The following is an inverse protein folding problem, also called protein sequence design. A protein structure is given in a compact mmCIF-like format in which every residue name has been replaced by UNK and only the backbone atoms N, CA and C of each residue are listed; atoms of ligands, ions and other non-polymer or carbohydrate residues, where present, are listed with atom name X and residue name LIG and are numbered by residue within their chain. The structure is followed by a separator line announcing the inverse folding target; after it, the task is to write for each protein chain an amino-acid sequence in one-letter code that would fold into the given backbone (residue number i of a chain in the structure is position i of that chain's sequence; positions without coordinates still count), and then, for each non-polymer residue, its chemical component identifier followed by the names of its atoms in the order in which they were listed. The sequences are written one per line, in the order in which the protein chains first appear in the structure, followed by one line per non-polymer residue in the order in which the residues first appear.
data_IF_360110048147
#
_entry.id   IF_360110048147
#
_cell.length_a   1.000
_cell.length_b   1.000
_cell.length_c   1.000
_cell.angle_alpha   90.00
_cell.angle_beta   90.00
_cell.angle_gamma   90.00
#
_symmetry.space_group_name_H-M   'P 1'
#
loop_
_entity.id
_entity.type
_entity.pdbx_description
1 polymer ?
#
# COMPACT_ATOMS: atom_id res chain seq x y z
N UNK A 1 3.51 -6.17 6.77
CA UNK A 1 3.88 -7.29 5.68
C UNK A 1 5.44 -7.26 5.82
N UNK A 2 6.13 -8.54 5.17
CA UNK A 2 7.38 -8.61 4.95
C UNK A 2 7.79 -9.15 3.49
N UNK A 3 8.96 -8.87 3.45
CA UNK A 3 9.50 -9.40 2.06
C UNK A 3 10.50 -9.89 2.22
N UNK A 4 10.74 -10.35 1.11
CA UNK A 4 11.92 -11.28 1.19
C UNK A 4 13.16 -10.97 0.22
N UNK A 5 13.47 -9.63 0.45
CA UNK A 5 14.84 -9.00 0.31
C UNK A 5 15.64 -9.01 1.25
N UNK A 6 17.06 -8.84 0.33
CA UNK A 6 18.23 -8.39 1.64
C UNK A 6 17.99 -7.07 2.32
N UNK A 7 18.08 -6.81 3.48
CA UNK A 7 17.78 -5.54 4.30
C UNK A 7 18.48 -4.22 3.85
N UNK A 8 20.06 -5.30 4.31
CA UNK A 8 20.94 -4.23 3.84
C UNK A 8 20.99 -3.71 2.21
N UNK A 9 19.92 -4.01 1.47
CA UNK A 9 20.05 -3.71 -0.17
C UNK A 9 18.44 -3.89 -0.64
N UNK A 10 17.80 -3.47 0.25
CA UNK A 10 16.24 -3.35 0.25
C UNK A 10 16.07 -2.17 -0.83
N UNK A 11 15.28 -2.64 -1.99
CA UNK A 11 15.15 -1.94 -2.67
C UNK A 11 13.14 -1.55 -2.95
N UNK A 12 12.73 -0.65 -3.26
CA UNK A 12 11.21 -0.47 -4.02
C UNK A 12 11.27 -1.71 -5.07
N UNK A 13 9.80 -2.58 -5.12
CA UNK A 13 9.34 -3.69 -5.81
C UNK A 13 9.70 -3.15 -6.98
N UNK A 14 9.51 -2.07 -7.55
CA UNK A 14 9.19 -1.47 -9.10
C UNK A 14 10.68 -1.01 -9.53
N UNK A 15 12.17 -0.87 -8.31
CA UNK A 15 13.51 -0.50 -8.71
C UNK A 15 14.30 -1.77 -9.03
N UNK A 16 14.96 -1.52 -9.94
CA UNK A 16 16.27 -2.67 -10.39
C UNK A 16 16.89 -3.12 -9.19
N UNK A 17 17.95 -4.02 -9.03
CA UNK A 17 19.04 -4.67 -8.05
C UNK A 17 18.42 -5.13 -6.66
N UNK A 18 17.41 -5.27 -7.20
CA UNK A 18 16.95 -6.23 -5.78
C UNK A 18 17.64 -7.24 -5.86
N UNK A 19 17.90 -8.12 -4.32
CA UNK A 19 18.46 -8.97 -3.73
C UNK A 19 17.74 -9.45 -3.35
N UNK A 20 17.29 -10.64 -3.54
CA UNK A 20 16.29 -11.75 -2.74
C UNK A 20 17.49 -12.51 -1.68
N UNK A 21 16.64 -13.31 -0.68
CA UNK A 21 17.30 -13.94 0.54
C UNK A 21 16.90 -15.38 0.44
N UNK A 22 17.20 -16.50 0.66
CA UNK A 22 16.92 -18.38 0.73
C UNK A 22 15.57 -18.21 0.88
N UNK A 23 14.61 -18.87 0.17
CA UNK A 23 13.26 -19.12 0.48
C UNK A 23 13.12 -19.73 2.57
N UNK A 24 14.17 -20.23 2.78
CA UNK A 24 14.30 -20.48 4.45
C UNK A 24 14.40 -19.50 5.02
N UNK A 25 15.12 -18.34 5.02
CA UNK A 25 15.65 -17.14 5.88
C UNK A 25 14.10 -16.30 5.31
N UNK A 26 13.49 -16.11 4.49
CA UNK A 26 12.31 -15.59 4.59
C UNK A 26 10.79 -15.96 5.59
N UNK A 27 11.12 -17.49 5.41
CA UNK A 27 10.10 -18.04 6.40
C UNK A 27 10.36 -18.15 8.07
N UNK A 28 12.17 -18.22 8.11
CA UNK A 28 12.35 -17.50 9.75
C UNK A 28 11.37 -16.02 9.98
N UNK A 29 11.77 -15.29 9.23
CA UNK A 29 11.37 -13.93 9.07
C UNK A 29 10.18 -13.87 9.51
N UNK A 30 9.02 -14.87 8.72
CA UNK A 30 7.43 -14.60 8.83
C UNK A 30 7.23 -15.66 10.42
N UNK A 31 7.84 -16.47 10.78
CA UNK A 31 7.94 -17.27 12.49
C UNK A 31 8.10 -16.19 13.22
N UNK A 32 8.94 -15.35 12.86
CA UNK A 32 9.89 -14.30 14.27
C UNK A 32 8.39 -13.06 14.16
N UNK A 33 8.01 -12.77 13.14
CA UNK A 33 6.92 -11.95 13.09
C UNK A 33 5.45 -12.28 13.92
N UNK A 34 5.32 -13.81 13.81
CA UNK A 34 4.00 -14.65 14.30
C UNK A 34 4.52 -14.72 15.57
N UNK A 35 5.41 -15.12 16.36
CA UNK A 35 6.37 -15.46 17.52
C UNK A 35 6.07 -13.85 17.97
N UNK A 36 6.52 -12.59 17.51
CA UNK A 36 6.27 -11.33 18.34
C UNK A 36 4.66 -11.33 17.93
N UNK A 37 3.73 -11.11 17.64
CA UNK A 37 2.49 -11.28 17.53
C UNK A 37 1.99 -12.47 18.84
N UNK A 38 2.27 -13.59 18.95
CA UNK A 38 2.02 -14.36 20.18
C UNK A 38 2.53 -14.08 21.91
N UNK A 39 3.40 -13.02 21.42
CA UNK A 39 4.18 -13.17 22.63
C UNK A 39 3.25 -11.84 23.19
N UNK A 40 3.26 -10.59 22.42
CA UNK A 40 2.27 -9.56 22.52
C UNK A 40 0.48 -9.87 22.59
N UNK A 41 0.08 -11.41 22.85
CA UNK A 41 -0.91 -11.73 22.59
C UNK A 41 -2.12 -10.78 21.90
N UNK A 42 -1.72 -10.58 20.45
CA UNK A 42 -2.59 -9.95 19.15
C UNK A 42 -2.51 -10.87 17.97
N UNK A 43 -3.92 -10.95 17.32
CA UNK A 43 -4.09 -11.68 16.46
C UNK A 43 -3.84 -10.57 15.53
N UNK A 44 -2.56 -10.43 15.14
CA UNK A 44 -1.36 -9.44 13.99
C UNK A 44 -1.78 -10.09 12.52
N UNK A 45 -2.06 -9.71 11.64
CA UNK A 45 -1.83 -10.14 9.86
C UNK A 45 -0.86 -9.90 9.70
N UNK A 46 -0.65 -11.38 9.06
CA UNK A 46 1.36 -11.54 8.77
C UNK A 46 1.15 -11.12 6.93
N UNK A 47 1.90 -10.83 6.27
CA UNK A 47 1.43 -10.75 4.93
C UNK A 47 2.68 -10.56 4.44
N UNK A 48 3.27 -11.81 3.87
CA UNK A 48 4.55 -12.56 3.45
C UNK A 48 4.25 -11.98 1.83
N UNK A 49 5.32 -10.97 1.44
CA UNK A 49 5.83 -10.24 -0.28
C UNK A 49 6.99 -11.29 -0.51
N UNK A 50 6.67 -11.71 -1.44
CA UNK A 50 8.08 -11.77 -2.38
C UNK A 50 7.92 -10.87 -3.70
N UNK A 51 9.84 -10.58 -4.08
CA UNK A 51 9.94 -9.68 -4.99
C UNK A 51 10.72 -10.44 -5.92
N UNK A 52 10.56 -11.80 -6.29
CA UNK A 52 11.60 -12.49 -7.37
C UNK A 52 10.56 -12.57 -8.69
N UNK A 53 10.06 -11.59 -8.67
CA UNK A 53 9.01 -11.72 -10.72
C UNK A 53 10.33 -10.47 -10.91
N UNK A 54 10.66 -9.81 -10.64
CA UNK A 54 11.81 -8.75 -11.12
C UNK A 54 13.47 -8.51 -10.72
N UNK A 55 13.44 -9.44 -9.44
CA UNK A 55 14.62 -9.62 -8.68
C UNK A 55 15.93 -10.26 -9.26
N UNK A 56 16.76 -9.85 -9.91
CA UNK A 56 17.55 -11.04 -10.32
C UNK A 56 19.04 -11.90 -9.59
N UNK A 57 18.78 -11.63 -8.34
CA UNK A 57 19.96 -11.28 -7.49
C UNK A 57 19.58 -11.97 -6.45
N UNK A 58 20.63 -13.32 -6.30
CA UNK A 58 19.97 -13.56 -4.47
C UNK A 58 21.18 -13.75 -3.39
N UNK A 59 21.54 -14.39 -2.00
CA UNK A 59 22.36 -14.00 -1.29
C UNK A 59 23.14 -15.46 -1.28
N UNK A 60 22.55 -16.17 -1.50
CA UNK A 60 23.08 -17.84 -1.25
C UNK A 60 22.10 -18.97 -2.05
N UNK A 61 23.01 -19.65 -2.45
CA UNK A 61 22.37 -20.96 -3.03
C UNK A 61 22.08 -22.13 -1.80
N UNK A 62 21.97 -21.59 -0.89
CA UNK A 62 22.08 -22.73 -0.04
C UNK A 62 20.26 -23.47 0.35
N UNK A 63 19.49 -23.53 -0.20
CA UNK A 63 17.86 -23.14 -0.02
C UNK A 63 18.08 -24.01 -1.54
N UNK A 64 17.50 -25.82 -1.33
CA UNK A 64 17.44 -26.46 -2.43
C UNK A 64 16.50 -26.20 -3.25
N UNK A 65 15.30 -25.21 -2.62
CA UNK A 65 13.54 -24.46 -3.62
C UNK A 65 14.65 -23.55 -4.69
N UNK A 66 15.57 -22.92 -4.39
CA UNK A 66 15.75 -21.77 -5.00
C UNK A 66 16.99 -21.93 -6.11
N UNK A 67 17.20 -23.74 -6.19
CA UNK A 67 18.50 -24.03 -7.09
C UNK A 67 17.58 -23.64 -8.65
N UNK A 68 16.71 -24.23 -8.91
CA UNK A 68 15.50 -24.06 -10.25
C UNK A 68 15.99 -22.70 -11.02
N UNK A 69 16.13 -21.62 -9.96
CA UNK A 69 16.08 -20.36 -10.68
C UNK A 69 16.99 -19.83 -10.33
N UNK A 70 18.54 -20.93 -10.06
CA UNK A 70 19.62 -20.11 -10.20
C UNK A 70 20.12 -19.90 -11.80
N UNK A 71 20.66 -19.36 -12.44
CA UNK A 71 21.42 -19.35 -13.66
C UNK A 71 22.98 -19.20 -13.19
N UNK A 72 23.35 -20.68 -12.59
CA UNK A 72 24.53 -21.09 -12.65
C UNK A 72 26.10 -20.68 -13.81
N UNK A 73 25.45 -20.69 -14.88
CA UNK A 73 26.26 -20.07 -16.05
C UNK A 73 26.68 -18.60 -15.99
N UNK A 74 25.75 -17.90 -15.40
CA UNK A 74 26.70 -16.69 -14.56
C UNK A 74 27.29 -16.06 -14.28
N UNK A 75 28.17 -17.33 -13.16
CA UNK A 75 28.54 -16.76 -11.93
C UNK A 75 28.11 -15.88 -11.06
N UNK A 76 28.87 -15.43 -10.44
CA UNK A 76 28.60 -14.45 -9.25
C UNK A 76 29.08 -13.25 -9.53
N UNK A 77 28.13 -11.65 -8.76
CA UNK A 77 28.41 -10.80 -8.97
C UNK A 77 29.77 -10.84 -8.02
N UNK A 78 30.64 -9.10 -8.24
CA UNK A 78 31.82 -8.95 -7.21
C UNK A 78 31.83 -9.37 -5.81
N UNK A 79 30.22 -8.69 -5.20
CA UNK A 79 29.67 -8.81 -4.26
C UNK A 79 29.57 -9.97 -3.62
N UNK A 80 29.43 -10.94 -4.76
CA UNK A 80 29.60 -12.98 -4.39
C UNK A 80 27.70 -13.20 -4.25
N UNK A 81 26.91 -12.08 -5.03
CA UNK A 81 25.76 -12.89 -5.08
C UNK A 81 25.42 -13.55 -6.54
N UNK A 82 24.40 -14.11 -6.55
CA UNK A 82 24.33 -15.70 -7.43
C UNK A 82 23.47 -15.00 -8.31
N UNK A 83 23.15 -14.79 -9.61
CA UNK A 83 22.31 -14.16 -10.61
C UNK A 83 21.05 -15.32 -10.64
N UNK A 84 19.77 -14.63 -10.89
CA UNK A 84 18.68 -15.66 -11.11
C UNK A 84 17.52 -15.43 -12.03
N UNK A 85 16.69 -16.60 -12.23
CA UNK A 85 16.26 -16.33 -13.47
C UNK A 85 14.52 -15.34 -13.00
N UNK A 86 14.11 -14.74 -12.99
CA UNK A 86 12.89 -13.66 -12.65
C UNK A 86 11.88 -14.51 -13.56
N UNK A 87 10.54 -13.72 -12.51
CA UNK A 87 9.28 -13.93 -12.81
C UNK A 87 8.49 -14.64 -12.14
N UNK A 88 7.16 -14.96 -12.77
CA UNK A 88 5.82 -15.54 -12.21
C UNK A 88 5.93 -16.74 -11.09
N UNK A 89 6.42 -17.64 -12.19
CA UNK A 89 6.85 -19.15 -11.67
C UNK A 89 7.66 -19.09 -10.29
N UNK A 90 9.36 -18.40 -10.34
CA UNK A 90 9.31 -18.19 -9.26
C UNK A 90 8.55 -17.66 -8.10
N UNK A 91 8.09 -16.24 -8.57
CA UNK A 91 7.01 -16.24 -7.07
C UNK A 91 5.96 -16.74 -6.86
N UNK A 92 5.52 -17.71 -7.50
CA UNK A 92 4.80 -18.83 -6.97
C UNK A 92 5.35 -20.22 -6.48
N UNK A 93 6.57 -20.47 -6.90
CA UNK A 93 7.31 -21.42 -6.11
C UNK A 93 7.37 -20.99 -4.50
N UNK A 94 7.83 -19.45 -4.55
CA UNK A 94 8.02 -18.74 -2.93
C UNK A 94 6.41 -18.38 -2.21
N UNK A 95 5.67 -18.13 -3.33
CA UNK A 95 4.58 -18.57 -2.28
C UNK A 95 4.05 -19.19 -1.51
N UNK A 96 4.05 -20.85 -2.41
CA UNK A 96 3.26 -22.10 -1.96
C UNK A 96 4.52 -22.54 -1.04
N UNK A 97 5.41 -21.65 -0.92
CA UNK A 97 6.52 -22.09 0.52
C UNK A 97 5.59 -21.13 1.97
N UNK A 98 5.44 -19.91 1.50
CA UNK A 98 5.02 -18.66 2.07
C UNK A 98 3.78 -19.20 2.58
N UNK A 99 3.21 -19.80 2.50
CA UNK A 99 1.31 -20.04 2.48
C UNK A 99 1.04 -20.32 3.71
N UNK A 100 2.17 -20.95 4.55
CA UNK A 100 1.92 -22.09 5.66
C UNK A 100 2.34 -20.87 6.80
N UNK A 101 2.50 -19.92 6.81
CA UNK A 101 4.04 -18.88 7.96
C UNK A 101 2.88 -17.13 7.52
N UNK A 102 2.13 -17.28 6.53
CA UNK A 102 1.33 -15.94 6.34
C UNK A 102 -0.17 -16.40 5.96
N UNK A 103 -0.96 -14.88 6.45
CA UNK A 103 -2.33 -15.02 6.39
C UNK A 103 -2.78 -14.40 5.32
N UNK A 104 -1.90 -13.52 4.47
CA UNK A 104 -2.26 -13.46 2.89
C UNK A 104 -0.53 -13.50 2.24
N UNK A 105 -0.64 -13.69 0.89
CA UNK A 105 0.06 -13.89 0.18
C UNK A 105 -0.05 -12.32 -0.64
N UNK A 106 1.54 -11.73 -1.20
CA UNK A 106 1.85 -10.61 -2.21
C UNK A 106 2.79 -10.76 -2.86
N UNK A 107 2.78 -10.96 -4.05
CA UNK A 107 3.99 -10.71 -5.04
C UNK A 107 4.03 -9.39 -6.10
N UNK A 108 5.38 -8.74 -5.79
CA UNK A 108 5.14 -7.42 -6.39
C UNK A 108 5.39 -7.84 -7.89
N UNK A 109 4.91 -6.99 -9.10
CA UNK A 109 4.61 -7.39 -10.36
C UNK A 109 5.39 -6.01 -10.84
N UNK A 110 5.69 -6.75 -12.20
CA UNK A 110 6.28 -5.20 -13.17
C UNK A 110 5.18 -4.50 -13.83
N UNK A 111 3.83 -4.90 -14.31
CA UNK A 111 3.05 -4.53 -14.80
C UNK A 111 1.96 -4.82 -14.90
N UNK A 112 0.47 -3.82 -14.54
CA UNK A 112 -0.93 -4.32 -13.84
C UNK A 112 -1.21 -5.49 -14.96
N UNK A 113 -0.85 -6.62 -15.04
CA UNK A 113 -1.17 -8.18 -15.42
C UNK A 113 -2.33 -8.90 -15.03
N UNK A 114 -3.52 -9.19 -15.21
CA UNK A 114 -4.54 -9.82 -14.99
C UNK A 114 -4.17 -11.04 -15.23
N UNK A 115 -3.53 -11.41 -16.16
CA UNK A 115 -3.27 -12.89 -16.71
C UNK A 115 -2.18 -13.55 -15.60
N UNK A 116 -1.38 -12.93 -15.30
CA UNK A 116 -0.53 -13.56 -14.20
C UNK A 116 -0.52 -13.31 -13.08
N UNK A 117 -1.40 -12.19 -12.59
CA UNK A 117 -2.57 -12.16 -11.15
C UNK A 117 -3.29 -13.40 -11.38
N UNK A 118 -3.94 -14.05 -12.22
CA UNK A 118 -4.87 -15.28 -12.32
C UNK A 118 -3.73 -16.64 -12.15
N UNK A 119 -2.65 -16.72 -13.11
CA UNK A 119 -1.72 -17.62 -13.19
C UNK A 119 -0.93 -17.93 -11.28
N UNK A 120 -0.62 -17.13 -11.11
CA UNK A 120 -0.55 -16.94 -9.40
C UNK A 120 -1.77 -17.35 -8.48
N UNK A 121 -2.92 -16.95 -8.66
CA UNK A 121 -3.64 -16.90 -7.83
C UNK A 121 -4.43 -18.72 -8.05
N UNK A 122 -4.17 -19.21 -9.43
CA UNK A 122 -5.01 -20.63 -9.59
C UNK A 122 -3.98 -21.55 -8.82
N UNK A 123 -2.86 -21.47 -9.02
CA UNK A 123 -1.77 -21.91 -8.47
C UNK A 123 -1.65 -22.27 -6.65
N UNK A 124 -1.85 -21.06 -6.38
CA UNK A 124 -2.13 -20.76 -4.92
C UNK A 124 -3.02 -21.71 -4.58
N UNK A 125 -4.35 -21.68 -5.10
CA UNK A 125 -5.18 -21.85 -4.87
C UNK A 125 -5.53 -23.05 -4.71
N UNK A 126 -4.92 -24.04 -5.85
CA UNK A 126 -4.94 -25.36 -5.94
C UNK A 126 -4.01 -26.11 -4.93
N UNK A 127 -3.13 -25.29 -3.97
CA UNK A 127 -2.17 -26.22 -3.09
C UNK A 127 -2.43 -25.41 -1.67
N UNK A 128 -3.29 -24.70 -1.87
CA UNK A 128 -4.09 -23.82 -0.45
C UNK A 128 -5.45 -23.38 -0.78
N UNK A 129 -6.54 -23.81 -1.02
CA UNK A 129 -8.02 -23.69 -1.12
C UNK A 129 -8.33 -22.92 -0.15
N UNK A 130 -8.25 -21.15 -0.22
CA UNK A 130 -9.08 -20.40 0.44
C UNK A 130 -7.48 -19.51 0.96
N UNK A 131 -6.52 -19.59 0.59
CA UNK A 131 -5.27 -18.72 1.01
C UNK A 131 -6.11 -17.54 0.47
N UNK A 132 -5.82 -16.26 1.00
CA UNK A 132 -6.12 -15.15 0.95
C UNK A 132 -4.97 -14.41 0.06
N UNK A 133 -5.18 -13.18 -0.81
CA UNK A 133 -3.97 -12.82 -0.94
C UNK A 133 -4.15 -11.27 -1.58
N UNK A 134 -3.28 -10.18 -1.65
CA UNK A 134 -2.88 -9.07 -1.40
C UNK A 134 -2.31 -9.05 -2.51
N UNK A 135 -2.49 -7.47 -3.21
CA UNK A 135 -2.57 -6.89 -4.81
C UNK A 135 -1.94 -5.42 -4.52
N UNK A 136 -0.77 -5.03 -4.98
CA UNK A 136 -0.46 -3.78 -5.15
C UNK A 136 -0.90 -3.27 -6.59
N UNK A 137 -1.67 -2.15 -6.40
CA UNK A 137 -2.26 -1.47 -7.70
C UNK A 137 -1.22 -0.48 -7.66
N UNK A 138 0.01 -0.23 -8.31
CA UNK A 138 1.20 0.53 -7.62
C UNK A 138 0.80 1.60 -9.00
N UNK A 139 1.01 2.61 -8.31
CA UNK A 139 1.33 4.02 -8.98
C UNK A 139 2.56 3.91 -9.84
N UNK A 140 3.39 3.09 -9.59
CA UNK A 140 4.44 2.90 -10.48
C UNK A 140 4.45 2.20 -11.83
N UNK A 141 3.03 1.62 -12.04
CA UNK A 141 2.35 1.53 -13.49
C UNK A 141 1.97 2.72 -14.56
N UNK A 142 2.80 3.08 -15.63
CA UNK A 142 1.81 3.52 -16.51
C UNK A 142 0.62 3.11 -16.62
N UNK A 143 -0.21 3.63 -16.19
CA UNK A 143 -1.86 2.70 -16.50
C UNK A 143 -2.04 2.58 -17.76
N UNK A 144 -2.84 4.07 -18.37
CA UNK A 144 -3.25 4.14 -19.31
C UNK A 144 -2.29 3.26 -21.04
N UNK A 145 -1.14 3.38 -20.29
CA UNK A 145 -0.08 2.84 -21.54
C UNK A 145 -0.15 1.24 -21.64
N UNK A 146 -1.01 0.32 -20.01
CA UNK A 146 -0.73 -0.46 -20.19
C UNK A 146 -2.34 -1.41 -20.67
N UNK A 147 -3.29 -0.56 -20.18
CA UNK A 147 -4.42 -1.40 -19.99
C UNK A 147 -5.42 -0.16 -20.50
N UNK A 148 -6.23 -0.64 -21.37
CA UNK A 148 -7.50 0.41 -21.69
C UNK A 148 -8.26 0.67 -20.52
N UNK A 149 -9.02 1.67 -20.26
CA UNK A 149 -10.23 2.21 -19.74
C UNK A 149 -10.96 0.73 -18.88
N UNK A 150 -11.82 0.36 -19.88
CA UNK A 150 -12.85 -0.62 -18.96
C UNK A 150 -11.89 -1.37 -18.57
N UNK A 151 -10.79 -1.82 -18.73
CA UNK A 151 -10.27 -2.94 -18.38
C UNK A 151 -9.45 -2.62 -16.69
N UNK A 152 -8.93 -0.88 -16.73
CA UNK A 152 -8.94 -0.46 -15.50
C UNK A 152 -10.02 -0.41 -14.40
N UNK A 153 -11.47 -0.19 -15.27
CA UNK A 153 -12.62 0.37 -14.61
C UNK A 153 -12.71 -1.29 -13.98
N UNK A 154 -12.76 -2.18 -14.29
CA UNK A 154 -12.82 -4.02 -13.67
C UNK A 154 -11.47 -4.47 -12.96
N UNK A 155 -10.43 -3.89 -13.09
CA UNK A 155 -9.17 -4.69 -12.48
C UNK A 155 -9.08 -5.04 -10.70
N UNK A 156 -9.69 -4.17 -10.56
CA UNK A 156 -10.04 -4.69 -9.16
C UNK A 156 -11.03 -5.77 -8.86
N UNK A 157 -12.28 -5.79 -9.39
CA UNK A 157 -13.16 -6.81 -9.02
C UNK A 157 -13.12 -7.91 -9.66
N UNK A 158 -11.73 -7.95 -11.24
CA UNK A 158 -11.40 -9.13 -11.35
C UNK A 158 -10.47 -9.80 -9.90
N UNK A 159 -9.72 -8.80 -9.54
CA UNK A 159 -8.78 -9.39 -9.04
C UNK A 159 -9.31 -9.61 -7.35
N UNK A 160 -10.52 -9.61 -7.09
CA UNK A 160 -11.40 -9.82 -5.58
C UNK A 160 -11.90 -11.40 -6.14
N UNK A 161 -12.72 -11.40 -7.71
CA UNK A 161 -12.61 -12.92 -7.82
C UNK A 161 -11.54 -14.15 -7.81
N UNK A 162 -10.46 -13.35 -8.27
CA UNK A 162 -9.24 -14.52 -7.87
C UNK A 162 -8.95 -14.36 -6.64
N UNK A 163 -9.23 -14.14 -5.77
CA UNK A 163 -8.88 -14.65 -4.08
C UNK A 163 -7.54 -12.94 -3.64
N UNK A 164 -7.64 -12.03 -4.44
CA UNK A 164 -6.88 -10.87 -3.94
C UNK A 164 -7.97 -10.27 -3.09
N UNK A 165 -7.64 -9.93 -1.78
CA UNK A 165 -8.67 -9.73 -0.86
C UNK A 165 -8.33 -9.21 -0.15
N UNK A 166 -7.11 -8.25 -0.02
CA UNK A 166 -7.00 -6.99 -0.02
C UNK A 166 -5.90 -6.22 -1.32
N UNK A 167 -6.55 -4.81 -1.49
CA UNK A 167 -5.96 -4.57 -2.70
C UNK A 167 -5.59 -2.96 -2.34
N UNK A 168 -4.58 -2.50 -2.58
CA UNK A 168 -4.01 -0.87 -2.08
C UNK A 168 -3.18 -0.75 -3.27
N UNK A 169 -2.98 0.87 -3.04
CA UNK A 169 -2.53 1.83 -4.12
C UNK A 169 -1.24 2.15 -3.16
N UNK A 170 -0.34 1.65 -3.05
CA UNK A 170 0.71 2.22 -2.34
C UNK A 170 1.32 4.20 -2.03
N UNK A 171 0.97 4.57 -3.06
CA UNK A 171 2.05 5.96 -3.12
C UNK A 171 0.58 6.63 -3.51
N UNK A 172 -0.84 6.34 -2.91
CA UNK A 172 -1.92 7.10 -3.49
C UNK A 172 -1.66 8.97 -2.71
N UNK A 173 -1.23 8.79 -1.12
CA UNK A 173 -1.16 9.95 -0.40
C UNK A 173 0.09 11.21 -1.14
N UNK A 174 1.30 10.18 -1.63
CA UNK A 174 2.25 11.34 -2.53
C UNK A 174 1.89 11.72 -3.85
N UNK A 175 1.17 11.12 -4.37
CA UNK A 175 0.63 11.58 -5.63
C UNK A 175 -0.33 12.57 -5.41
N UNK A 176 -1.52 12.14 -4.57
CA UNK A 176 -2.96 13.56 -3.89
C UNK A 176 -1.96 15.07 -3.10
N UNK A 177 -1.04 14.16 -2.72
CA UNK A 177 -0.60 15.52 -1.55
C UNK A 177 0.29 16.44 -2.96
N UNK A 178 1.32 15.78 -3.54
CA UNK A 178 2.25 16.78 -4.36
C UNK A 178 1.59 17.15 -5.50
N UNK A 179 0.43 16.69 -6.41
CA UNK A 179 0.05 17.22 -7.25
C UNK A 179 -0.87 18.36 -7.04
N UNK A 180 -2.19 17.84 -6.24
CA UNK A 180 -2.79 18.92 -5.38
C UNK A 180 -2.27 20.83 -4.90
N UNK A 181 -0.91 20.11 -4.66
CA UNK A 181 -0.37 21.59 -3.64
C UNK A 181 0.07 22.21 -5.17
N UNK A 182 0.86 21.06 -6.02
CA UNK A 182 1.43 21.99 -7.12
C UNK A 182 0.10 23.09 -7.88
N UNK A 183 -0.91 22.44 -8.59
CA UNK A 183 -1.97 22.92 -8.85
C UNK A 183 -2.23 24.46 -8.34
N UNK A 184 -2.10 24.09 -6.58
CA UNK A 184 -2.87 25.21 -5.99
C UNK A 184 -1.88 26.44 -5.64
N UNK A 185 -0.62 25.91 -5.41
CA UNK A 185 0.66 26.82 -5.66
C UNK A 185 0.97 27.61 -7.33
N UNK A 186 0.75 26.80 -8.30
CA UNK A 186 0.87 27.58 -9.78
C UNK A 186 -0.58 28.86 -9.87
N UNK A 187 -1.79 28.18 -9.67
CA UNK A 187 -2.78 29.12 -9.08
C UNK A 187 -2.29 30.07 -8.57
N UNK A 188 -2.14 30.19 -7.37
CA UNK A 188 -1.95 31.22 -6.22
C UNK A 188 -0.91 32.01 -6.76
N UNK A 189 0.33 31.16 -7.78
CA UNK A 189 1.53 32.41 -8.33
C UNK A 189 0.85 33.34 -9.82
N UNK A 190 -0.14 33.10 -9.88
CA UNK A 190 -0.84 33.32 -11.15
C UNK A 190 -1.78 34.38 -10.84
N UNK A 191 -2.39 33.89 -9.64
CA UNK A 191 -4.36 34.32 -9.32
C UNK A 191 -4.63 34.66 -8.29
N UNK A 192 -3.66 34.47 -6.99
CA UNK A 192 -3.64 34.51 -5.85
C UNK A 192 -4.80 34.67 -5.06
N UNK A 193 -6.11 34.63 -4.23
CA UNK A 193 -6.49 34.23 -3.89
C UNK A 193 -7.93 33.83 -4.97
N UNK A 194 -7.79 34.38 -5.54
CA UNK A 194 -8.66 33.56 -7.04
C UNK A 194 -9.32 31.86 -6.89
N UNK A 195 -7.72 31.30 -7.02
CA UNK A 195 -6.86 30.40 -7.13
C UNK A 195 -7.86 29.30 -5.77
N UNK A 196 -7.11 30.24 -4.60
CA UNK A 196 -7.88 29.68 -3.33
C UNK A 196 -9.28 29.53 -3.19
N UNK A 197 -10.00 30.39 -3.22
CA UNK A 197 -11.39 30.26 -2.96
C UNK A 197 -12.35 29.20 -4.24
N UNK A 198 -11.45 28.73 -5.52
CA UNK A 198 -11.81 27.70 -6.15
C UNK A 198 -11.64 26.84 -5.48
N UNK A 199 -10.49 26.16 -4.71
CA UNK A 199 -10.37 25.36 -3.75
C UNK A 199 -11.78 25.14 -2.73
N UNK A 200 -12.00 26.15 -2.37
CA UNK A 200 -12.59 26.13 -1.38
C UNK A 200 -13.99 26.04 -1.75
N UNK A 201 -14.20 26.71 -3.05
CA UNK A 201 -15.73 25.91 -3.27
C UNK A 201 -16.04 24.91 -3.97
N UNK A 202 -14.64 24.01 -4.65
CA UNK A 202 -14.51 22.70 -4.60
C UNK A 202 -15.24 21.92 -3.21
N UNK A 203 -14.94 22.48 -2.16
CA UNK A 203 -14.70 21.60 -0.89
C UNK A 203 -16.20 21.97 -0.48
N UNK A 204 -16.39 22.59 -0.95
CA UNK A 204 -18.34 23.21 -0.66
C UNK A 204 -18.85 22.07 -1.51
N UNK A 205 -18.75 22.12 -2.90
CA UNK A 205 -19.46 21.38 -3.64
C UNK A 205 -19.24 19.59 -2.90
N UNK A 206 -18.14 19.12 -2.64
CA UNK A 206 -17.93 18.01 -1.89
C UNK A 206 -18.73 18.05 -0.82
N UNK A 207 -19.66 18.38 -0.16
CA UNK A 207 -20.61 18.35 1.22
C UNK A 207 -21.26 17.48 1.39
N UNK A 208 -22.64 17.65 -0.26
CA UNK A 208 -22.98 16.46 -1.16
C UNK A 208 -22.91 15.07 -0.66
N UNK A 209 -21.37 14.83 -1.00
CA UNK A 209 -21.04 13.26 -1.22
C UNK A 209 -20.14 12.78 0.38
N UNK A 210 -20.37 13.96 1.52
CA UNK A 210 -19.79 13.56 2.77
C UNK A 210 -18.63 14.69 3.50
N UNK A 211 -17.95 15.00 2.46
CA UNK A 211 -16.69 15.99 2.91
C UNK A 211 -17.18 16.79 4.15
N UNK A 212 -16.44 16.82 4.97
CA UNK A 212 -16.65 17.83 5.88
C UNK A 212 -15.50 19.07 6.53
N UNK A 213 -14.01 18.38 6.25
CA UNK A 213 -13.37 19.45 6.62
C UNK A 213 -12.59 20.68 6.27
N UNK A 214 -14.26 21.69 5.21
CA UNK A 214 -14.18 23.09 4.98
C UNK A 214 -14.20 23.28 6.31
N UNK A 215 -15.29 23.08 7.01
CA UNK A 215 -15.21 23.05 8.55
C UNK A 215 -13.66 22.68 9.34
N UNK A 216 -13.04 23.14 9.33
CA UNK A 216 -11.61 22.38 9.89
C UNK A 216 -11.44 22.55 11.19
N UNK A 217 -12.10 23.69 11.90
CA UNK A 217 -11.85 23.87 13.76
C UNK A 217 -12.99 22.56 13.89
N UNK A 218 -13.99 22.15 13.53
CA UNK A 218 -14.88 21.14 14.02
C UNK A 218 -13.65 19.77 13.78
N UNK A 219 -13.26 19.67 12.48
CA UNK A 219 -12.67 18.21 11.92
C UNK A 219 -11.33 18.17 12.41
N UNK A 220 -10.69 19.40 13.30
CA UNK A 220 -9.31 18.95 14.03
C UNK A 220 -9.48 18.67 15.75
N UNK A 221 -11.27 18.72 16.03
CA UNK A 221 -11.99 18.33 17.26
C UNK A 221 -12.05 19.66 17.93
N UNK A 222 -12.01 20.65 17.82
CA UNK A 222 -12.34 21.71 18.12
C UNK A 222 -13.69 21.80 19.40
N UNK A 223 -14.54 21.30 18.88
CA UNK A 223 -15.96 20.76 19.94
C UNK A 223 -15.73 19.81 21.20
N UNK A 224 -14.72 18.96 20.46
CA UNK A 224 -14.73 17.73 21.19
C UNK A 224 -13.96 18.55 22.46
N UNK A 225 -12.72 19.01 22.15
CA UNK A 225 -12.02 20.11 23.37
C UNK A 225 -12.52 21.13 24.03
N UNK A 226 -13.72 21.84 23.78
CA UNK A 226 -15.16 22.57 24.63
C UNK A 226 -15.58 21.71 25.48
N UNK A 227 -16.20 20.30 25.00
CA UNK A 227 -17.17 19.90 25.58
C UNK A 227 -16.24 19.15 26.95
N UNK A 228 -14.91 18.28 26.52
CA UNK A 228 -13.75 18.19 27.66
C UNK A 228 -14.16 19.61 28.95
N UNK A 229 -13.53 20.55 28.16
CA UNK A 229 -13.51 21.74 29.46
C UNK A 229 -14.57 22.41 29.89
N UNK A 230 -15.72 22.19 29.23
CA UNK A 230 -17.40 22.09 30.17
C UNK A 230 -17.65 21.10 31.10
N UNK A 231 -17.08 19.94 30.83
CA UNK A 231 -17.25 18.98 31.89
C UNK A 231 -16.64 19.21 33.23
N UNK A 232 -15.22 19.37 32.60
CA UNK A 232 -14.24 20.01 33.82
C UNK A 232 -14.62 21.02 34.49
N UNK A 233 -15.25 22.37 33.92
CA UNK A 233 -15.82 23.72 34.70
C UNK A 233 -17.44 22.94 35.19
N UNK A 234 -18.47 21.97 35.06
CA UNK A 234 -19.25 21.63 35.39
C UNK A 234 -20.30 22.87 34.68
N UNK A 235 -20.08 23.13 33.55
CA UNK A 235 -20.61 23.46 32.37
C UNK A 235 -20.56 25.21 32.61
N UNK A 236 -19.41 25.68 33.00
CA UNK A 236 -18.99 27.05 33.32
C UNK A 236 -17.82 27.42 33.01
N UNK A 237 -17.72 26.79 31.69
CA UNK A 237 -16.12 27.26 30.90
C UNK A 237 -16.42 28.68 30.24
N UNK A 238 -15.99 29.42 30.73
CA UNK A 238 -15.78 30.81 29.82
C UNK A 238 -15.02 30.99 28.42
N UNK A 239 -14.44 30.22 28.30
CA UNK A 239 -13.14 30.03 27.00
C UNK A 239 -13.31 28.93 26.33
N UNK A 240 -14.03 28.37 25.89
CA UNK A 240 -14.62 27.71 24.49
C UNK A 240 -14.70 28.23 23.69
N UNK A 241 -13.98 27.51 22.58
CA UNK A 241 -13.50 27.82 21.40
C UNK A 241 -14.65 28.30 20.02
N UNK A 242 -15.35 27.19 20.17
CA UNK A 242 -16.46 27.22 18.68
C UNK A 242 -17.78 28.21 19.13
N UNK A 243 -18.05 28.88 20.40
CA UNK A 243 -18.98 29.30 19.99
C UNK A 243 -19.50 30.47 19.77
N UNK A 244 -17.94 31.42 19.71
CA UNK A 244 -17.34 32.78 19.12
C UNK A 244 -16.49 32.71 17.79
N UNK A 245 -16.16 31.70 17.59
CA UNK A 245 -15.51 30.88 16.25
C UNK A 245 -16.19 31.91 14.71
N UNK A 246 -15.00 32.32 13.61
CA UNK A 246 -15.39 32.42 12.12
C UNK A 246 -16.17 31.16 11.33
N UNK A 247 -15.84 30.13 11.90
CA UNK A 247 -16.76 29.14 11.42
C UNK A 247 -17.70 28.93 11.81
N UNK A 248 -18.50 28.99 13.08
CA UNK A 248 -19.89 29.26 13.29
C UNK A 248 -20.84 30.20 12.69
N UNK A 249 -19.94 31.30 12.64
CA UNK A 249 -20.17 32.26 11.94
C UNK A 249 -20.83 32.28 10.43
N UNK A 250 -20.35 31.96 10.10
CA UNK A 250 -19.53 32.17 8.36
C UNK A 250 -20.25 31.00 7.50
N UNK A 251 -19.51 29.41 7.97
CA UNK A 251 -19.72 28.18 7.75
C UNK A 251 -21.37 27.54 8.26
N UNK A 252 -22.46 27.96 7.60
CA UNK A 252 -23.45 28.05 7.98
C UNK A 252 -24.17 27.12 7.06
N UNK A 253 -24.94 25.89 6.65
CA UNK A 253 -25.38 25.39 5.77
C UNK A 253 -26.43 26.48 5.24
N UNK A 254 -25.91 26.09 4.08
CA UNK A 254 -27.25 26.81 2.85
C UNK A 254 -28.49 26.10 3.63
N UNK A 255 -29.78 27.13 3.38
CA UNK A 255 -31.00 27.07 3.51
C UNK A 255 -31.14 26.37 2.33
#
# INVERSE_FOLDING_TARGET
HFEDQLAAEKKCGHLGGKVLIPTQQHEQNLQAARLAADVCGVPSIIIARTDAESAKLITSDIDERDHAFILKDKGRTPEGFFHLDAGVDHCIARGLAFAKHADLLWWETSTPNLEDAKKFAEAIQKAYPGKMMAYNCSPSFNWEAKLDKDTIAKFQRELGAMGYKYQFVTLAGFHSLNHGMFQLATGYRDRGMAAYSELQQAEFASEVDGYTATRHQREVGTGYFDAVAQAIAGGNASTTAMGESTETAQFKAAE
#
